data_IF_339158558376
#
_entry.id   IF_339158558376
#
_cell.length_a   1.000
_cell.length_b   1.000
_cell.length_c   1.000
_cell.angle_alpha   90.00
_cell.angle_beta   90.00
_cell.angle_gamma   90.00
#
_symmetry.space_group_name_H-M   'P 1'
#
loop_
_entity.id
_entity.type
_entity.pdbx_description
1 polymer ?
#
# COMPACT_ATOMS: atom_id res chain seq x y z
N UNK A 1 -21.79 -31.52 14.98
CA UNK A 1 -22.40 -30.22 15.46
C UNK A 1 -22.52 -29.12 14.66
N UNK A 2 -24.13 -28.67 14.28
CA UNK A 2 -24.43 -28.05 13.41
C UNK A 2 -24.18 -26.31 14.33
N UNK A 3 -24.51 -25.22 13.98
CA UNK A 3 -24.94 -23.65 14.57
C UNK A 3 -24.06 -23.03 15.06
N UNK A 4 -23.83 -21.82 14.61
CA UNK A 4 -25.19 -20.81 14.30
C UNK A 4 -24.46 -19.32 13.17
N UNK A 5 -25.48 -19.42 12.64
CA UNK A 5 -25.05 -17.84 11.35
C UNK A 5 -26.18 -16.83 12.63
N UNK A 6 -25.09 -15.94 12.30
CA UNK A 6 -25.40 -14.56 13.29
C UNK A 6 -25.99 -14.13 11.79
N UNK A 7 -27.58 -13.68 11.42
CA UNK A 7 -28.86 -12.78 11.87
C UNK A 7 -28.62 -11.40 12.40
N UNK A 8 -27.83 -10.54 11.90
CA UNK A 8 -27.81 -9.26 12.57
C UNK A 8 -29.24 -8.58 12.18
N UNK A 9 -30.49 -8.05 13.44
CA UNK A 9 -31.44 -7.38 13.06
C UNK A 9 -31.90 -6.67 12.87
N UNK A 10 -32.14 -5.41 12.15
CA UNK A 10 -32.25 -4.17 12.29
C UNK A 10 -32.78 -3.54 12.97
N UNK A 11 -31.99 -2.53 13.72
CA UNK A 11 -31.97 -1.55 14.62
C UNK A 11 -34.24 -0.67 14.20
N UNK A 12 -34.75 -0.54 15.30
CA UNK A 12 -36.00 0.05 15.20
C UNK A 12 -35.76 1.57 15.29
N UNK A 13 -36.57 2.23 14.44
CA UNK A 13 -37.18 3.89 14.38
C UNK A 13 -36.71 4.49 15.60
N UNK A 14 -35.97 5.27 15.00
CA UNK A 14 -35.33 6.88 15.96
C UNK A 14 -34.47 7.76 14.98
N UNK A 15 -35.50 8.75 14.81
CA UNK A 15 -35.29 10.14 14.22
C UNK A 15 -34.24 10.63 14.06
N UNK A 16 -33.12 9.92 13.38
CA UNK A 16 -31.06 10.62 13.56
C UNK A 16 -30.91 10.52 12.05
N UNK A 17 -30.82 11.52 11.89
CA UNK A 17 -29.46 12.13 10.04
C UNK A 17 -28.89 10.79 9.80
N UNK A 18 -29.24 10.69 8.34
CA UNK A 18 -28.74 9.75 7.89
C UNK A 18 -27.31 10.02 7.46
N UNK A 19 -26.84 9.91 8.06
CA UNK A 19 -24.94 9.44 7.40
C UNK A 19 -24.94 8.38 6.59
N UNK A 20 -25.25 8.88 5.68
CA UNK A 20 -25.03 8.49 4.46
C UNK A 20 -23.87 7.28 4.13
N UNK A 21 -24.24 6.06 4.62
CA UNK A 21 -23.55 4.85 4.13
C UNK A 21 -22.92 5.08 2.81
N UNK A 22 -22.52 5.69 2.20
CA UNK A 22 -22.16 6.39 1.27
C UNK A 22 -20.78 5.29 1.05
N UNK A 23 -21.42 4.66 -0.66
CA UNK A 23 -19.76 3.51 -0.96
C UNK A 23 -19.05 4.53 -1.41
N UNK A 24 -17.55 4.06 -1.28
CA UNK A 24 -16.32 3.98 -1.10
C UNK A 24 -16.30 5.09 -2.61
N UNK A 25 -16.12 6.27 -3.15
CA UNK A 25 -16.31 6.92 -4.26
C UNK A 25 -14.78 6.68 -4.83
N UNK A 26 -14.90 6.15 -6.21
CA UNK A 26 -13.77 6.22 -7.06
C UNK A 26 -12.82 7.42 -7.40
N UNK A 27 -11.78 7.71 -7.03
CA UNK A 27 -11.00 8.67 -7.35
C UNK A 27 -9.53 8.58 -7.90
N UNK A 28 -9.37 9.52 -9.10
CA UNK A 28 -8.26 9.66 -9.91
C UNK A 28 -7.18 9.77 -9.46
N UNK A 29 -6.28 9.18 -8.85
CA UNK A 29 -4.42 9.75 -8.40
C UNK A 29 -3.83 9.72 -9.10
N UNK A 30 -3.11 10.73 -9.78
CA UNK A 30 -1.94 10.85 -10.71
C UNK A 30 -0.72 11.10 -9.79
N UNK A 31 -0.73 11.15 -8.72
CA UNK A 31 1.01 11.47 -7.73
C UNK A 31 0.53 10.86 -7.07
N UNK A 32 1.58 10.77 -6.16
CA UNK A 32 1.95 9.69 -4.82
C UNK A 32 3.18 10.69 -4.04
N UNK A 33 2.82 11.25 -2.79
CA UNK A 33 4.11 11.63 -1.90
C UNK A 33 4.65 10.90 -1.26
N UNK A 34 6.00 10.78 -0.75
CA UNK A 34 6.32 9.85 0.01
C UNK A 34 7.48 10.69 0.67
N UNK A 35 7.42 10.71 2.40
CA UNK A 35 8.52 11.18 2.71
C UNK A 35 9.11 10.23 3.98
N UNK A 36 10.55 9.49 3.85
CA UNK A 36 11.03 8.82 4.20
C UNK A 36 11.93 9.60 5.52
N UNK A 37 11.46 10.30 6.59
CA UNK A 37 12.41 10.36 7.71
C UNK A 37 13.79 9.46 7.78
N UNK A 38 14.93 10.14 7.98
CA UNK A 38 16.55 9.75 7.67
C UNK A 38 16.50 8.80 9.09
N UNK A 39 16.72 7.70 9.20
CA UNK A 39 17.55 6.99 10.74
C UNK A 39 18.32 7.24 10.80
N UNK A 40 19.04 7.19 12.52
CA UNK A 40 19.94 7.73 13.12
C UNK A 40 21.33 6.66 12.80
N UNK A 41 20.67 5.12 12.17
CA UNK A 41 21.99 4.28 12.01
C UNK A 41 22.13 3.66 10.43
N UNK A 42 21.98 4.84 9.57
CA UNK A 42 22.07 4.38 8.46
C UNK A 42 20.97 3.56 7.50
N UNK A 43 20.65 3.00 6.84
CA UNK A 43 19.48 2.83 5.67
C UNK A 43 18.48 1.79 5.49
N UNK A 44 17.94 2.03 6.26
CA UNK A 44 16.99 1.17 6.39
C UNK A 44 15.53 2.08 5.36
N UNK A 45 16.37 3.30 4.66
CA UNK A 45 15.03 3.72 4.20
C UNK A 45 15.00 2.85 2.93
N UNK A 46 13.61 2.72 2.89
CA UNK A 46 13.23 1.92 1.79
C UNK A 46 13.50 2.50 0.05
N UNK A 47 13.91 1.36 -0.45
CA UNK A 47 14.78 1.63 -1.41
C UNK A 47 13.46 1.61 -3.01
N UNK A 48 12.72 0.27 -2.73
CA UNK A 48 11.75 0.40 -3.59
C UNK A 48 10.58 -0.11 -3.57
N UNK A 49 9.53 0.26 -4.02
CA UNK A 49 7.88 0.29 -3.79
C UNK A 49 7.32 -0.22 -4.61
N UNK A 50 5.94 -0.35 -4.31
CA UNK A 50 4.97 -0.84 -5.63
C UNK A 50 3.46 -0.10 -5.08
N UNK A 51 2.66 0.28 -5.81
CA UNK A 51 1.31 1.00 -5.69
C UNK A 51 0.26 -0.46 -5.79
N UNK A 52 -0.44 -0.75 -4.81
CA UNK A 52 -1.62 -1.63 -5.13
C UNK A 52 -3.12 -1.22 -5.04
N UNK A 53 -3.55 -1.36 -5.55
CA UNK A 53 -5.15 -0.36 -5.99
C UNK A 53 -6.30 -1.58 -5.82
N UNK A 54 -7.49 -0.55 -4.76
CA UNK A 54 -8.28 -1.66 -4.78
C UNK A 54 -9.80 -0.86 -5.00
N UNK A 55 -10.39 -1.03 -6.15
CA UNK A 55 -12.20 -0.75 -7.14
C UNK A 55 -12.84 -0.93 -5.89
N UNK A 56 -13.94 0.23 -6.05
CA UNK A 56 -15.22 -0.05 -5.81
C UNK A 56 -16.02 -1.75 -5.24
N UNK A 57 -16.01 -2.07 -6.67
CA UNK A 57 -16.56 -3.97 -6.40
C UNK A 57 -15.47 -4.67 -6.26
N UNK A 58 -13.95 -4.66 -6.11
CA UNK A 58 -12.89 -5.32 -6.06
C UNK A 58 -12.93 -5.95 -4.49
N UNK A 59 -13.00 -7.35 -3.95
CA UNK A 59 -12.15 -7.36 -2.82
C UNK A 59 -10.75 -7.35 -2.79
N UNK A 60 -9.89 -7.61 -4.02
CA UNK A 60 -8.52 -8.25 -3.87
C UNK A 60 -7.45 -6.90 -4.04
N UNK A 61 -6.53 -6.60 -4.05
CA UNK A 61 -5.39 -5.71 -3.84
C UNK A 61 -4.61 -6.08 -5.06
N UNK A 62 -5.16 -4.79 -6.53
CA UNK A 62 -4.25 -5.49 -7.28
C UNK A 62 -2.72 -4.73 -7.83
N UNK A 63 -1.87 -4.75 -8.35
CA UNK A 63 -0.75 -4.20 -8.97
C UNK A 63 -1.40 -3.00 -9.74
N UNK A 64 -0.73 -1.57 -9.13
CA UNK A 64 -1.11 -0.48 -10.33
C UNK A 64 -0.43 0.42 -10.21
N UNK A 65 1.25 0.06 -10.15
CA UNK A 65 2.44 0.58 -10.68
C UNK A 65 3.36 -0.08 -11.33
N UNK A 66 4.36 -0.21 -12.16
CA UNK A 66 5.19 -0.47 -11.93
C UNK A 66 6.30 -0.65 -10.72
N UNK A 67 7.30 -1.05 -10.68
CA UNK A 67 8.45 -0.54 -9.37
C UNK A 67 8.33 0.82 -9.32
N UNK A 68 8.76 1.17 -8.25
CA UNK A 68 9.06 2.73 -7.96
C UNK A 68 10.29 2.91 -7.11
N UNK A 69 11.22 3.89 -7.10
CA UNK A 69 12.23 3.77 -6.55
C UNK A 69 12.45 5.31 -5.60
N UNK A 70 12.77 4.94 -4.38
CA UNK A 70 12.60 6.27 -3.55
C UNK A 70 14.48 6.76 -3.67
N UNK A 71 14.39 8.04 -3.48
CA UNK A 71 15.79 8.87 -3.31
C UNK A 71 16.45 8.38 -1.56
N UNK A 72 17.43 8.57 -1.22
CA UNK A 72 17.49 8.77 0.07
C UNK A 72 18.03 9.93 0.80
N UNK A 73 16.40 10.71 0.61
CA UNK A 73 16.46 11.82 1.30
C UNK A 73 15.05 12.11 2.10
N UNK A 74 15.47 12.76 3.02
CA UNK A 74 14.72 13.14 4.18
C UNK A 74 13.47 14.15 3.89
N UNK A 75 13.64 14.87 2.52
CA UNK A 75 12.64 15.52 1.84
C UNK A 75 11.51 14.41 1.10
N UNK A 76 10.35 15.68 1.26
CA UNK A 76 9.07 14.31 0.13
C UNK A 76 9.32 14.34 -1.38
N UNK A 77 9.48 12.87 -1.69
CA UNK A 77 9.29 12.58 -2.72
C UNK A 77 8.50 12.61 -3.86
N UNK A 78 7.87 13.06 -4.99
CA UNK A 78 6.70 12.72 -5.73
C UNK A 78 7.10 11.66 -6.68
N UNK A 79 6.28 11.31 -6.95
CA UNK A 79 6.09 9.99 -8.16
C UNK A 79 4.42 10.08 -8.58
N UNK A 80 5.11 10.35 -9.84
CA UNK A 80 4.25 10.38 -11.10
C UNK A 80 3.42 9.48 -11.14
N UNK A 81 2.06 8.74 -10.88
CA UNK A 81 1.61 7.69 -11.66
C UNK A 81 1.11 7.51 -13.01
N UNK A 82 1.90 6.79 -13.66
CA UNK A 82 2.03 6.84 -15.45
C UNK A 82 0.99 5.30 -15.65
N UNK A 83 0.08 5.05 -16.33
CA UNK A 83 -0.97 5.67 -16.33
C UNK A 83 -1.40 6.40 -14.94
N UNK A 84 -2.61 7.03 -14.67
CA UNK A 84 -3.34 7.53 -13.89
C UNK A 84 -3.98 6.62 -12.89
N UNK A 85 -4.53 6.53 -11.81
CA UNK A 85 -4.92 4.90 -11.30
C UNK A 85 -6.59 5.94 -10.77
N UNK A 86 -7.87 4.84 -11.24
CA UNK A 86 -8.93 5.36 -10.57
C UNK A 86 -8.97 4.02 -9.52
N UNK A 87 -9.68 4.35 -8.39
CA UNK A 87 -9.34 3.58 -7.29
C UNK A 87 -9.91 4.10 -5.83
N UNK A 88 -10.54 3.56 -5.09
CA UNK A 88 -11.23 4.09 -3.81
C UNK A 88 -10.46 3.87 -2.71
N UNK A 89 -9.68 2.90 -2.77
CA UNK A 89 -7.86 2.83 -1.51
C UNK A 89 -6.82 2.43 -2.36
N UNK A 90 -5.85 3.02 -2.04
CA UNK A 90 -4.53 2.53 -2.38
C UNK A 90 -3.70 1.78 -1.15
N UNK A 91 -2.61 1.01 -1.85
CA UNK A 91 -1.61 0.81 -0.87
C UNK A 91 -0.18 0.63 -1.11
N UNK A 92 0.41 0.96 -0.31
CA UNK A 92 2.44 1.35 -0.96
C UNK A 92 2.65 0.00 -0.35
N UNK A 93 3.41 -0.65 -0.94
CA UNK A 93 4.05 -1.98 -0.52
C UNK A 93 5.64 -1.76 -0.81
N UNK A 94 6.44 -2.16 0.20
CA UNK A 94 7.96 -1.60 0.58
C UNK A 94 8.05 -3.07 -0.03
N UNK A 95 9.05 -3.10 -1.04
CA UNK A 95 9.59 -4.74 -1.29
C UNK A 95 11.14 -4.47 -1.58
N UNK A 96 11.58 -3.44 -1.02
CA UNK A 96 13.20 -3.47 -0.96
C UNK A 96 13.93 -2.44 -0.41
N UNK A 97 15.04 -3.05 0.50
CA UNK A 97 15.59 -1.28 1.45
C UNK A 97 16.79 -1.28 0.82
N UNK A 98 17.16 0.03 1.64
CA UNK A 98 18.65 0.43 0.93
C UNK A 98 19.82 -0.67 1.34
N UNK A 99 19.92 -1.14 2.26
CA UNK A 99 20.54 -2.33 3.18
C UNK A 99 20.55 -3.05 1.96
N UNK A 100 19.11 -3.90 1.64
CA UNK A 100 19.48 -5.04 0.96
C UNK A 100 19.43 -4.82 -0.12
N UNK A 101 19.56 -3.39 -0.96
CA UNK A 101 20.65 -3.11 -2.51
C UNK A 101 21.86 -3.36 -2.44
N UNK A 102 22.71 -2.73 -1.04
CA UNK A 102 24.24 -3.13 -1.07
C UNK A 102 23.94 -4.14 -0.66
N UNK A 103 23.93 -5.43 -0.12
CA UNK A 103 24.24 -7.25 -0.40
C UNK A 103 24.00 -7.28 -2.02
N UNK A 104 23.72 -7.05 -2.87
CA UNK A 104 23.42 -7.23 -4.18
C UNK A 104 24.96 -7.60 -5.20
N UNK A 105 25.27 -6.53 -4.74
CA UNK A 105 26.73 -5.69 -4.93
C UNK A 105 27.67 -7.15 -4.85
N UNK A 106 27.48 -8.02 -3.68
CA UNK A 106 27.94 -8.98 -3.07
C UNK A 106 27.54 -10.51 -3.28
N UNK A 107 28.21 -11.40 -4.93
CA UNK A 107 27.43 -12.64 -5.21
C UNK A 107 27.49 -13.52 -3.46
N UNK A 108 28.17 -13.44 -2.64
CA UNK A 108 27.93 -14.43 -1.92
C UNK A 108 26.57 -14.42 -0.96
N UNK A 109 25.58 -13.15 -0.85
CA UNK A 109 24.21 -13.06 -0.35
C UNK A 109 22.94 -13.74 -1.40
N UNK A 110 23.45 -13.99 -2.86
CA UNK A 110 22.16 -14.17 -3.84
C UNK A 110 21.63 -15.29 -3.66
N UNK A 111 22.32 -16.54 -3.37
CA UNK A 111 21.24 -17.61 -2.51
C UNK A 111 20.43 -17.76 -1.69
N UNK A 112 20.52 -16.32 -1.06
CA UNK A 112 19.37 -16.41 -0.26
C UNK A 112 17.92 -15.80 -0.61
N UNK A 113 18.12 -15.53 -1.82
CA UNK A 113 16.69 -14.59 -2.46
C UNK A 113 15.70 -15.07 -3.14
N UNK A 114 15.87 -16.86 -3.31
CA UNK A 114 14.79 -17.11 -3.80
C UNK A 114 13.89 -17.55 -3.53
N UNK A 115 13.27 -17.76 -2.04
CA UNK A 115 11.80 -17.90 -1.58
C UNK A 115 11.58 -16.69 -0.70
N UNK A 116 11.25 -15.90 -1.15
CA UNK A 116 10.38 -14.59 -0.35
C UNK A 116 9.57 -13.68 -1.94
N UNK A 117 8.47 -14.46 -2.34
CA UNK A 117 7.33 -13.84 -3.63
C UNK A 117 6.97 -12.81 -2.62
N UNK A 118 6.99 -12.78 -1.28
CA UNK A 118 6.41 -11.98 -0.62
C UNK A 118 7.29 -10.69 0.35
N UNK A 119 8.68 -10.65 0.29
CA UNK A 119 8.96 -10.28 1.69
C UNK A 119 9.06 -8.76 1.91
N UNK A 120 7.17 -8.64 1.79
CA UNK A 120 6.86 -6.77 2.09
C UNK A 120 7.73 -6.60 3.75
N UNK A 121 8.24 -5.90 3.68
CA UNK A 121 8.79 -5.38 5.04
C UNK A 121 8.27 -4.24 5.43
N UNK A 122 7.41 -3.59 4.90
CA UNK A 122 6.23 -2.29 5.73
C UNK A 122 4.82 -1.83 4.51
N UNK A 123 3.91 -1.68 5.00
CA UNK A 123 2.74 -1.52 4.89
C UNK A 123 1.82 -0.61 5.07
N UNK A 124 1.32 0.59 4.13
CA UNK A 124 0.92 1.56 4.67
C UNK A 124 -0.21 1.49 3.53
N UNK A 125 -1.76 1.84 4.30
CA UNK A 125 -3.08 1.75 3.49
C UNK A 125 -3.53 3.30 3.59
N UNK A 126 -3.77 4.16 2.53
CA UNK A 126 -4.38 5.07 2.16
C UNK A 126 -6.08 5.42 1.74
N UNK A 127 -7.17 5.55 2.84
CA UNK A 127 -8.26 5.50 2.38
C UNK A 127 -8.45 6.89 1.93
N UNK A 128 -9.43 7.07 0.67
CA UNK A 128 -9.59 8.30 -0.55
C UNK A 128 -10.81 8.63 -0.38
N UNK A 129 -10.66 9.68 0.71
CA UNK A 129 -12.18 10.04 1.19
C UNK A 129 -12.60 11.55 0.07
#
# INVERSE_FOLDING_TARGET
SQLLSRQLSPPSSGHEEGASAGWPLMRRVTTIGIRIPPLPHGPLSVRDFRVLAKGHAEEDWRPASPPLRTMDSGMMQHFALVPPIDACALRIVFTSSAAACQADDDPSYAELRVESSLSCFGLFQIEIA
#
